data_IF_959194898138
#
_entry.id   IF_959194898138
#
_cell.length_a   1.000
_cell.length_b   1.000
_cell.length_c   1.000
_cell.angle_alpha   90.00
_cell.angle_beta   90.00
_cell.angle_gamma   90.00
#
_symmetry.space_group_name_H-M   'P 1'
#
loop_
_entity.id
_entity.type
_entity.pdbx_description
1 polymer ?
#
# COMPACT_ATOMS: atom_id res chain seq x y z
N UNK A 1 -43.64 -3.56 10.34
CA UNK A 1 -42.98 -4.21 9.38
C UNK A 1 -41.23 -3.93 9.22
N UNK A 2 -40.59 -4.42 10.40
CA UNK A 2 -38.85 -4.37 10.46
C UNK A 2 -38.68 -4.50 9.11
N UNK A 3 -38.38 -3.90 8.44
CA UNK A 3 -37.78 -4.12 6.41
C UNK A 3 -36.52 -4.45 7.16
N UNK A 4 -35.95 -5.36 7.04
CA UNK A 4 -34.55 -6.19 6.85
C UNK A 4 -33.60 -5.09 6.21
N UNK A 5 -32.29 -4.30 6.37
CA UNK A 5 -31.41 -3.91 5.62
C UNK A 5 -30.96 -4.42 4.56
N UNK A 6 -30.84 -5.63 4.18
CA UNK A 6 -30.04 -6.20 3.13
C UNK A 6 -31.32 -6.18 2.56
N UNK A 7 -32.67 -7.03 2.41
CA UNK A 7 -34.18 -6.56 1.99
C UNK A 7 -33.79 -5.71 1.19
N UNK A 8 -33.68 -4.51 1.52
CA UNK A 8 -33.99 -3.20 1.72
C UNK A 8 -32.91 -3.09 0.19
N UNK A 9 -31.79 -3.56 0.70
CA UNK A 9 -30.95 -3.14 -0.72
C UNK A 9 -30.98 -3.56 -1.27
N UNK A 10 -31.01 -5.16 -1.52
CA UNK A 10 -31.31 -6.17 -2.86
C UNK A 10 -32.81 -5.50 -3.68
N UNK A 11 -33.74 -5.10 -2.84
CA UNK A 11 -34.77 -4.14 -3.66
C UNK A 11 -34.14 -2.69 -4.67
N UNK A 12 -32.73 -2.14 -3.93
CA UNK A 12 -32.11 -1.09 -4.48
C UNK A 12 -31.78 -1.24 -5.57
N UNK A 13 -31.51 -2.10 -5.86
CA UNK A 13 -30.42 -2.49 -7.47
C UNK A 13 -29.16 -2.92 -7.21
N UNK A 14 -28.79 -3.95 -8.22
CA UNK A 14 -27.84 -4.20 -9.01
C UNK A 14 -26.93 -3.09 -9.15
N UNK A 15 -25.58 -2.30 -8.15
CA UNK A 15 -25.72 -0.90 -8.78
C UNK A 15 -24.66 -1.40 -10.28
N UNK A 16 -25.25 -0.74 -11.70
CA UNK A 16 -24.54 -0.73 -12.19
C UNK A 16 -23.90 0.74 -12.91
N UNK A 17 -22.68 0.78 -13.42
CA UNK A 17 -22.00 2.31 -13.64
C UNK A 17 -22.69 2.96 -14.68
N UNK A 18 -22.63 3.98 -15.14
CA UNK A 18 -23.57 4.81 -16.13
C UNK A 18 -23.15 4.09 -18.06
N UNK A 19 -22.44 3.17 -18.12
CA UNK A 19 -22.24 2.18 -19.20
C UNK A 19 -23.14 1.28 -18.80
N UNK A 20 -23.95 0.74 -17.76
CA UNK A 20 -24.89 -0.04 -17.42
C UNK A 20 -23.80 -1.78 -16.81
N UNK A 21 -22.32 -1.52 -16.49
CA UNK A 21 -21.36 -2.69 -16.16
C UNK A 21 -21.61 -2.48 -14.85
N UNK A 22 -21.33 -3.74 -14.34
CA UNK A 22 -21.39 -4.44 -12.51
C UNK A 22 -20.06 -3.18 -11.88
N UNK A 23 -20.60 -2.41 -11.06
CA UNK A 23 -19.49 -1.76 -10.10
C UNK A 23 -19.17 -2.34 -9.60
N UNK A 24 -17.13 -1.95 -9.19
CA UNK A 24 -16.95 -2.82 -8.26
C UNK A 24 -17.65 -2.53 -6.78
N UNK A 25 -18.09 -3.47 -6.08
CA UNK A 25 -18.49 -3.60 -4.97
C UNK A 25 -18.04 -2.77 -3.51
N UNK A 26 -16.77 -3.28 -4.09
CA UNK A 26 -15.55 -2.95 -2.60
C UNK A 26 -15.80 -1.22 -2.62
N UNK A 27 -15.42 -0.76 -4.07
CA UNK A 27 -15.31 0.63 -4.42
C UNK A 27 -16.55 1.59 -3.81
N UNK A 28 -17.72 0.61 -4.66
CA UNK A 28 -18.97 1.35 -4.40
C UNK A 28 -19.61 1.63 -2.58
N UNK A 29 -19.21 0.13 -2.03
CA UNK A 29 -19.36 0.47 -0.34
C UNK A 29 -18.40 1.52 0.10
N UNK A 30 -17.23 1.79 -0.16
CA UNK A 30 -16.44 2.63 0.24
C UNK A 30 -16.44 4.09 0.45
N UNK A 31 -17.63 4.13 -1.67
CA UNK A 31 -18.13 5.65 -1.81
C UNK A 31 -19.27 5.87 -0.65
N UNK A 32 -20.22 4.78 -0.68
CA UNK A 32 -21.42 4.88 0.48
C UNK A 32 -21.21 5.36 2.06
N UNK A 33 -19.83 4.95 2.17
CA UNK A 33 -19.24 5.37 3.80
C UNK A 33 -18.79 6.93 3.42
N UNK A 34 -18.13 7.18 2.65
CA UNK A 34 -17.67 8.56 2.42
C UNK A 34 -18.71 9.28 2.26
N UNK A 35 -19.78 9.13 1.71
CA UNK A 35 -21.40 10.01 1.26
C UNK A 35 -22.27 9.60 3.06
N UNK A 36 -21.85 9.47 3.83
CA UNK A 36 -22.40 8.87 4.90
C UNK A 36 -23.45 8.32 5.30
N UNK A 37 -23.89 7.63 3.90
CA UNK A 37 -24.47 6.07 3.79
C UNK A 37 -23.89 5.17 4.73
N UNK A 38 -24.28 4.82 5.60
CA UNK A 38 -24.36 3.09 6.33
C UNK A 38 -25.45 2.24 6.00
N UNK A 39 -26.65 2.46 5.68
CA UNK A 39 -27.01 1.35 5.07
C UNK A 39 -27.67 0.57 6.55
N UNK A 40 -28.07 1.08 7.45
CA UNK A 40 -28.59 0.19 8.77
C UNK A 40 -27.54 -0.66 9.33
N UNK A 41 -25.90 -0.59 8.97
CA UNK A 41 -24.79 -1.51 9.60
C UNK A 41 -24.49 -2.31 8.26
N UNK A 42 -25.12 -2.15 7.49
CA UNK A 42 -24.58 -3.26 6.25
C UNK A 42 -23.80 -2.82 5.71
N UNK A 43 -23.20 -1.58 5.40
CA UNK A 43 -21.79 -0.89 4.85
C UNK A 43 -20.74 -1.69 5.85
N UNK A 44 -20.41 -1.40 7.06
CA UNK A 44 -19.69 -2.14 7.95
C UNK A 44 -19.21 -3.70 7.29
N UNK A 45 -20.52 -4.71 7.40
CA UNK A 45 -20.49 -6.41 7.00
C UNK A 45 -19.96 -6.38 5.82
N UNK A 46 -20.56 -5.18 4.53
CA UNK A 46 -20.20 -5.56 2.94
C UNK A 46 -18.46 -5.54 3.16
N UNK A 47 -17.80 -3.91 3.72
CA UNK A 47 -16.82 -3.81 3.64
C UNK A 47 -15.65 -5.26 4.73
N UNK A 48 -16.47 -5.33 5.86
CA UNK A 48 -15.31 -6.47 6.28
C UNK A 48 -15.26 -8.11 5.07
N UNK A 49 -16.68 -8.23 4.63
CA UNK A 49 -16.41 -9.48 3.83
C UNK A 49 -15.81 -9.46 2.37
N UNK A 50 -15.78 -8.07 1.99
CA UNK A 50 -15.47 -7.78 0.64
C UNK A 50 -14.08 -7.57 0.76
N UNK A 51 -13.15 -6.93 1.96
CA UNK A 51 -11.83 -6.38 1.99
C UNK A 51 -10.57 -7.72 2.60
N UNK A 52 -11.57 -8.99 3.03
CA UNK A 52 -10.73 -10.21 3.20
C UNK A 52 -10.32 -10.40 2.04
N UNK A 53 -8.89 -10.99 1.42
CA UNK A 53 -8.54 -12.13 0.79
C UNK A 53 -9.22 -12.86 0.38
N UNK A 54 -9.67 -12.92 -1.17
CA UNK A 54 -10.72 -13.74 -1.32
C UNK A 54 -10.35 -15.42 -1.27
N UNK A 55 -8.88 -15.31 -1.26
CA UNK A 55 -8.23 -16.95 -1.69
C UNK A 55 -6.89 -16.77 -1.29
N UNK A 56 -6.50 -17.92 -0.13
CA UNK A 56 -4.83 -17.93 -0.37
C UNK A 56 -3.52 -17.86 -1.15
N UNK A 57 -4.33 -17.77 -2.94
CA UNK A 57 -3.70 -17.18 -3.65
C UNK A 57 -3.14 -15.79 -3.80
N UNK A 58 -3.69 -15.15 -3.24
CA UNK A 58 -3.68 -13.67 -2.77
C UNK A 58 -2.56 -13.55 -1.91
N UNK A 59 -2.26 -14.01 -1.02
CA UNK A 59 -1.45 -14.32 -0.22
C UNK A 59 -0.05 -14.60 -0.99
N UNK A 60 0.27 -15.60 -1.34
CA UNK A 60 1.19 -16.47 -2.14
C UNK A 60 1.63 -15.46 -3.50
N UNK A 61 0.70 -14.93 -3.85
CA UNK A 61 1.25 -13.48 -5.15
C UNK A 61 2.20 -12.41 -4.41
N UNK A 62 1.35 -12.18 -2.80
CA UNK A 62 2.47 -11.35 -2.36
C UNK A 62 3.69 -11.90 -2.06
N UNK A 63 3.62 -13.51 -1.40
CA UNK A 63 4.55 -14.03 -0.83
C UNK A 63 5.75 -13.91 -2.17
N UNK A 64 5.20 -14.64 -3.74
CA UNK A 64 5.79 -14.69 -4.72
C UNK A 64 6.41 -13.09 -4.88
N UNK A 65 5.85 -12.25 -4.66
CA UNK A 65 6.31 -10.96 -5.47
C UNK A 65 8.20 -10.51 -4.37
N UNK A 66 7.45 -11.02 -2.57
CA UNK A 66 8.77 -11.05 -2.26
C UNK A 66 9.76 -12.41 -2.40
N UNK A 67 9.74 -12.97 -3.01
CA UNK A 67 10.13 -14.58 -3.56
C UNK A 67 11.91 -14.00 -3.73
N UNK A 68 12.12 -13.24 -4.43
CA UNK A 68 13.37 -12.71 -4.90
C UNK A 68 14.34 -12.00 -3.63
N UNK A 69 13.54 -11.61 -3.12
CA UNK A 69 13.89 -11.03 -1.17
C UNK A 69 14.08 -12.29 -0.64
N UNK A 70 13.17 -12.54 -0.17
CA UNK A 70 13.14 -14.19 0.60
C UNK A 70 14.35 -15.85 -0.08
N UNK A 71 13.86 -15.72 -1.04
CA UNK A 71 14.49 -17.30 -1.49
C UNK A 71 16.13 -17.18 -1.98
N UNK A 72 16.74 -18.04 -1.34
CA UNK A 72 18.33 -18.39 -1.47
C UNK A 72 19.41 -18.15 -2.52
N UNK A 73 18.87 -17.05 -4.08
CA UNK A 73 19.19 -16.66 -5.36
C UNK A 73 19.99 -15.05 -4.49
N UNK A 74 20.92 -15.40 -3.43
CA UNK A 74 22.20 -14.10 -3.57
C UNK A 74 21.79 -12.78 -3.02
N UNK A 75 21.37 -12.64 -1.64
CA UNK A 75 21.86 -11.77 -0.64
C UNK A 75 22.07 -11.63 0.28
N UNK A 76 21.32 -12.70 1.27
CA UNK A 76 21.12 -12.57 2.59
C UNK A 76 21.04 -11.07 3.12
N UNK A 77 19.34 -10.40 2.91
CA UNK A 77 19.16 -9.68 3.54
C UNK A 77 18.64 -9.65 4.94
N UNK A 78 18.79 -9.00 5.94
CA UNK A 78 18.57 -9.04 7.49
C UNK A 78 16.93 -8.91 7.04
N UNK A 79 16.32 -9.93 8.46
CA UNK A 79 15.05 -9.42 8.03
C UNK A 79 14.15 -8.00 7.97
N UNK A 80 15.25 -7.31 9.01
CA UNK A 80 14.66 -5.90 8.73
C UNK A 80 14.80 -5.10 8.17
N UNK A 81 15.87 -5.45 6.84
CA UNK A 81 16.02 -4.94 5.37
C UNK A 81 14.99 -5.81 4.36
N UNK A 82 14.29 -6.46 4.37
CA UNK A 82 13.66 -7.69 3.79
C UNK A 82 12.34 -6.69 3.62
N UNK A 83 11.61 -6.28 4.50
CA UNK A 83 10.56 -6.14 5.22
C UNK A 83 10.47 -4.36 5.21
N UNK A 84 11.86 -3.20 5.19
CA UNK A 84 11.62 -2.34 4.38
C UNK A 84 11.88 -2.05 3.07
N UNK A 85 12.33 -3.13 1.88
CA UNK A 85 12.46 -3.24 0.83
C UNK A 85 11.32 -3.75 0.44
N UNK A 86 10.67 -4.60 0.82
CA UNK A 86 9.08 -4.87 0.19
C UNK A 86 7.87 -3.92 0.89
N UNK A 87 7.99 -3.49 1.85
CA UNK A 87 7.25 -1.95 1.97
C UNK A 87 7.48 -1.07 0.90
N UNK A 88 8.88 -0.67 0.92
CA UNK A 88 9.14 0.59 -0.59
C UNK A 88 8.47 -0.20 -1.54
N UNK A 89 8.84 -1.57 -1.82
CA UNK A 89 8.15 -1.73 -3.26
C UNK A 89 6.70 -1.83 -3.62
N UNK A 90 6.09 -2.33 -2.54
CA UNK A 90 4.68 -1.77 -2.38
C UNK A 90 4.26 -0.97 -2.74
N UNK A 91 4.49 -0.30 -1.72
CA UNK A 91 3.75 1.27 -1.74
C UNK A 91 4.42 2.04 -2.74
N UNK A 92 5.23 2.02 -3.75
CA UNK A 92 6.03 1.66 -5.26
C UNK A 92 4.69 1.78 -6.38
N UNK A 93 4.36 0.23 -5.80
CA UNK A 93 3.74 -0.50 -7.16
C UNK A 93 2.31 -0.22 -7.44
N UNK A 94 1.81 0.29 -5.84
CA UNK A 94 0.29 0.92 -5.57
C UNK A 94 0.30 2.37 -6.39
N UNK A 95 1.75 3.10 -6.76
CA UNK A 95 1.33 4.45 -7.51
C UNK A 95 1.53 5.42 -5.89
N UNK A 96 1.53 4.67 -4.58
CA UNK A 96 1.59 5.58 -3.35
C UNK A 96 2.35 6.68 -3.18
N UNK A 97 3.38 6.36 -3.66
CA UNK A 97 4.77 6.79 -3.83
C UNK A 97 4.83 7.93 -4.88
N UNK A 98 4.76 9.25 -4.93
CA UNK A 98 4.88 10.06 -6.04
C UNK A 98 6.10 9.92 -7.04
N UNK A 99 5.97 9.85 -8.13
CA UNK A 99 7.49 9.62 -8.86
C UNK A 99 8.55 10.72 -8.63
N UNK A 100 9.55 10.49 -8.49
CA UNK A 100 10.85 11.23 -8.77
C UNK A 100 10.94 11.56 -7.39
N UNK A 101 9.98 11.00 -6.25
CA UNK A 101 10.47 11.35 -4.78
C UNK A 101 11.52 10.12 -3.97
N UNK A 102 12.02 9.33 -4.87
CA UNK A 102 13.00 8.21 -4.40
C UNK A 102 14.02 8.45 -5.01
N UNK A 103 14.34 9.01 -6.24
CA UNK A 103 15.42 9.94 -7.03
C UNK A 103 15.75 11.14 -6.19
N UNK A 104 15.19 11.99 -5.54
CA UNK A 104 15.48 13.08 -5.07
C UNK A 104 15.85 12.55 -3.59
N UNK A 105 15.36 11.89 -2.76
CA UNK A 105 16.22 11.13 -1.54
C UNK A 105 17.43 10.77 -1.76
N UNK A 106 17.53 9.85 -2.81
CA UNK A 106 19.16 8.96 -3.55
C UNK A 106 20.33 10.56 -3.74
N UNK A 107 19.66 11.14 -4.18
CA UNK A 107 20.53 13.06 -4.84
C UNK A 107 20.75 13.41 -3.29
N UNK A 108 19.73 13.62 -2.47
CA UNK A 108 20.01 14.06 -0.67
C UNK A 108 20.87 13.50 0.11
N UNK A 109 20.93 11.72 0.03
CA UNK A 109 22.00 11.00 0.75
C UNK A 109 23.35 11.34 0.46
N UNK A 110 23.79 11.35 -1.01
CA UNK A 110 24.61 11.47 -1.66
C UNK A 110 25.71 12.56 -1.39
N UNK A 111 24.63 13.91 -1.52
CA UNK A 111 25.22 15.08 -0.99
C UNK A 111 25.26 15.02 0.67
N UNK A 112 24.45 14.43 1.72
CA UNK A 112 24.73 14.30 2.79
C UNK A 112 26.19 13.63 3.14
N UNK A 113 26.16 12.71 2.63
CA UNK A 113 27.83 11.26 2.88
C UNK A 113 28.78 12.42 2.38
N UNK A 114 28.41 13.25 1.44
CA UNK A 114 29.43 14.11 1.07
C UNK A 114 30.06 15.39 2.14
N UNK A 115 29.24 16.39 2.47
CA UNK A 115 29.14 17.09 3.39
C UNK A 115 29.82 16.27 4.65
N UNK A 116 29.07 15.09 5.02
CA UNK A 116 30.10 14.45 6.41
C UNK A 116 31.23 14.06 6.21
N UNK A 117 31.63 14.07 5.03
CA UNK A 117 33.41 13.73 4.26
C UNK A 117 33.88 14.80 4.53
N UNK A 118 33.90 15.63 3.69
CA UNK A 118 34.36 17.51 3.64
C UNK A 118 34.90 17.51 4.92
N UNK A 119 34.07 17.25 5.98
CA UNK A 119 33.88 17.55 8.05
C UNK A 119 34.66 17.31 8.56
N UNK A 120 34.81 15.38 8.22
CA UNK A 120 36.30 15.23 8.01
C UNK A 120 37.58 15.30 8.23
N UNK A 121 37.93 15.41 7.27
CA UNK A 121 39.31 15.79 6.38
C UNK A 121 39.41 16.92 6.85
N UNK A 122 38.52 18.40 7.35
CA UNK A 122 38.91 19.65 7.44
C UNK A 122 39.28 19.23 9.30
N UNK A 123 38.73 18.50 9.76
CA UNK A 123 39.16 18.02 11.26
C UNK A 123 40.69 18.10 11.60
N UNK A 124 41.19 16.86 10.47
CA UNK A 124 42.54 16.22 11.02
C UNK A 124 43.42 17.01 10.35
N UNK A 125 42.83 18.13 9.22
CA UNK A 125 43.83 18.91 8.55
C UNK A 125 44.13 20.07 10.27
N UNK A 126 43.22 20.59 10.71
CA UNK A 126 43.53 21.30 11.69
C UNK A 126 43.92 20.54 13.07
N UNK A 127 44.12 19.74 13.23
CA UNK A 127 44.77 18.90 14.28
C UNK A 127 45.99 18.32 13.91
N UNK A 128 46.73 18.85 12.46
CA UNK A 128 48.19 18.79 12.38
C UNK A 128 49.29 20.04 12.04
N UNK A 129 48.49 21.19 12.44
CA UNK A 129 49.18 22.32 12.72
C UNK A 129 49.23 23.11 13.96
#
# INVERSE_FOLDING_TARGET
MSTDPLSMWLAGGLTLDSNGQPVNPLKWWIQQGRVGNTHGGLLQMALDVLSCAATTVDVERSFNFGRDYISFRRHCLSSSSLTRGMAVAFYSRNGKIPSGVLRKWKVDKRNKEKREGQGRGALVEIEIL
#
